data_IF_014631331246
#
_entry.id   IF_014631331246
#
_cell.length_a   1.000
_cell.length_b   1.000
_cell.length_c   1.000
_cell.angle_alpha   90.00
_cell.angle_beta   90.00
_cell.angle_gamma   90.00
#
_symmetry.space_group_name_H-M   'P 1'
#
loop_
_entity.id
_entity.type
_entity.pdbx_description
1 polymer ?
#
# COMPACT_ATOMS: atom_id res chain seq x y z
N UNK A 1 -11.09 12.17 -0.58
CA UNK A 1 -9.45 11.14 -0.12
C UNK A 1 -10.70 10.44 0.38
N UNK A 2 -9.94 9.07 -0.26
CA UNK A 2 -10.46 7.97 0.43
C UNK A 2 -8.83 7.71 1.24
N UNK A 3 -9.07 7.34 2.65
CA UNK A 3 -8.08 6.91 3.20
C UNK A 3 -8.26 6.10 4.43
N UNK A 4 -7.64 5.09 3.95
CA UNK A 4 -7.36 3.43 5.00
C UNK A 4 -5.83 2.75 6.14
N UNK A 5 -6.59 3.09 6.96
CA UNK A 5 -5.47 3.00 7.75
C UNK A 5 -5.56 0.88 8.59
N UNK A 6 -3.92 0.42 8.12
CA UNK A 6 -3.71 -1.10 7.84
C UNK A 6 -3.03 -1.01 8.97
N UNK A 7 -3.10 -2.43 10.27
CA UNK A 7 -1.69 -2.93 10.56
C UNK A 7 -1.44 -4.44 9.87
N UNK A 8 0.13 -3.80 9.78
CA UNK A 8 0.64 -5.29 8.88
C UNK A 8 2.27 -5.24 9.73
N UNK A 9 2.53 -6.48 9.21
CA UNK A 9 3.90 -7.24 10.01
C UNK A 9 4.77 -6.76 8.68
N UNK A 10 5.94 -5.82 8.48
CA UNK A 10 6.59 -5.57 7.67
C UNK A 10 8.12 -6.21 8.19
N UNK A 11 9.01 -6.57 7.92
CA UNK A 11 10.21 -6.86 8.09
C UNK A 11 10.11 -7.70 9.47
N UNK A 12 8.85 -8.22 9.81
CA UNK A 12 8.98 -8.66 11.16
C UNK A 12 8.04 -8.03 12.29
N UNK A 13 7.66 -6.75 12.21
CA UNK A 13 7.76 -5.16 12.46
C UNK A 13 6.20 -5.53 12.75
N UNK A 14 5.14 -5.01 13.75
CA UNK A 14 3.99 -4.73 13.23
C UNK A 14 3.70 -3.20 13.19
N UNK A 15 3.62 -2.74 12.16
CA UNK A 15 3.67 -1.03 11.79
C UNK A 15 1.82 -1.11 11.28
N UNK A 16 1.64 0.48 11.81
CA UNK A 16 0.42 1.28 11.04
C UNK A 16 0.48 2.05 10.19
N UNK A 17 0.15 1.32 9.06
CA UNK A 17 0.57 1.65 7.84
C UNK A 17 -0.91 2.74 7.29
N UNK A 18 -0.62 4.13 6.80
CA UNK A 18 -1.66 4.65 6.55
C UNK A 18 -1.78 4.96 4.84
N UNK A 19 -2.94 4.33 4.25
CA UNK A 19 -2.83 4.83 2.74
C UNK A 19 -3.70 5.77 2.04
N UNK A 20 -3.35 6.67 1.46
CA UNK A 20 -4.30 7.76 1.09
C UNK A 20 -4.34 7.19 -0.38
N UNK A 21 -5.93 6.81 -0.96
CA UNK A 21 -5.69 6.92 -1.95
C UNK A 21 -5.85 7.99 -3.08
N UNK A 22 -4.75 7.97 -4.58
CA UNK A 22 -3.97 8.77 -5.00
C UNK A 22 -4.89 8.27 -6.79
N UNK A 23 -4.71 9.62 -7.42
CA UNK A 23 -5.13 9.29 -8.87
C UNK A 23 -3.76 9.43 -9.39
N UNK A 24 -2.99 8.37 -9.93
CA UNK A 24 -1.88 9.06 -10.31
C UNK A 24 -2.13 8.86 -12.15
N UNK A 25 -2.00 10.02 -13.03
CA UNK A 25 -1.46 9.83 -14.23
C UNK A 25 -0.55 8.74 -14.64
N UNK A 26 -1.08 8.22 -15.72
CA UNK A 26 -0.57 6.87 -16.38
C UNK A 26 -0.48 5.48 -15.26
N UNK A 27 -1.28 5.31 -14.30
CA UNK A 27 -1.58 4.47 -13.54
C UNK A 27 -3.11 3.79 -14.04
N UNK A 28 -3.72 2.60 -14.72
CA UNK A 28 -4.70 2.12 -14.28
C UNK A 28 -5.87 1.70 -13.12
N UNK A 29 -4.98 1.79 -12.25
CA UNK A 29 -5.38 1.09 -11.13
C UNK A 29 -5.45 1.93 -9.53
N UNK A 30 -6.08 1.47 -8.55
CA UNK A 30 -5.96 2.46 -7.48
C UNK A 30 -4.47 2.35 -7.55
N UNK A 31 -4.03 3.62 -6.63
CA UNK A 31 -2.84 3.44 -6.20
C UNK A 31 -3.37 4.41 -4.88
N UNK A 32 -2.07 4.05 -3.69
CA UNK A 32 -2.08 4.09 -2.81
C UNK A 32 -0.72 5.37 -2.40
N UNK A 33 -0.37 6.41 -1.35
CA UNK A 33 0.54 6.98 -0.74
C UNK A 33 0.49 6.36 0.65
N UNK A 34 2.02 5.77 0.97
CA UNK A 34 2.15 4.97 1.89
C UNK A 34 2.43 6.21 3.00
N UNK A 35 2.06 6.05 3.93
CA UNK A 35 2.58 6.70 5.28
C UNK A 35 2.99 5.99 6.58
N UNK A 36 3.97 5.80 7.34
CA UNK A 36 4.08 5.36 9.06
C UNK A 36 4.71 5.98 10.02
N UNK A 37 3.79 6.23 11.02
CA UNK A 37 4.27 7.01 11.92
C UNK A 37 4.95 8.90 11.19
N UNK A 38 4.11 9.31 10.43
CA UNK A 38 3.98 10.72 10.11
C UNK A 38 5.04 10.58 8.58
N UNK A 39 5.51 9.43 8.42
CA UNK A 39 6.63 9.61 7.51
C UNK A 39 6.42 9.32 6.08
N UNK A 40 6.61 9.48 4.47
CA UNK A 40 6.34 9.18 4.02
C UNK A 40 7.40 8.05 3.43
N UNK A 41 6.81 6.76 3.00
CA UNK A 41 7.16 5.68 2.18
C UNK A 41 7.36 5.27 0.80
N UNK A 42 6.52 5.76 -0.01
CA UNK A 42 6.32 5.23 -1.27
C UNK A 42 4.72 5.78 -1.82
N UNK A 43 4.48 5.37 -2.87
CA UNK A 43 3.72 5.16 -3.81
C UNK A 43 3.60 3.61 -4.41
N UNK A 44 2.73 3.06 -4.16
CA UNK A 44 2.25 1.73 -4.64
C UNK A 44 0.64 1.70 -5.39
N UNK A 45 0.82 0.73 -6.70
CA UNK A 45 -0.31 0.85 -7.45
C UNK A 45 -0.78 -0.40 -7.65
N UNK A 46 -1.73 -0.85 -8.01
CA UNK A 46 -2.39 -2.41 -8.08
C UNK A 46 -2.16 -2.37 -9.78
N UNK A 47 -1.90 -3.26 -9.80
CA UNK A 47 -1.72 -4.33 -10.94
C UNK A 47 -2.89 -5.52 -10.98
N UNK A 48 -3.48 -5.43 -12.75
CA UNK A 48 -4.51 -5.81 -13.38
C UNK A 48 -4.86 -7.39 -12.95
N UNK A 49 -3.37 -7.96 -12.14
CA UNK A 49 -3.14 -8.99 -11.56
C UNK A 49 -3.63 -9.42 -10.07
N UNK A 50 -4.09 -8.29 -9.38
CA UNK A 50 -4.48 -8.00 -8.18
C UNK A 50 -3.09 -7.50 -7.16
N UNK A 51 -2.27 -7.54 -7.48
CA UNK A 51 -1.13 -7.69 -6.99
C UNK A 51 -0.75 -5.70 -7.00
N UNK A 52 0.15 -5.77 -5.90
CA UNK A 52 0.83 -4.36 -5.95
C UNK A 52 1.89 -4.05 -6.49
N UNK A 53 2.64 -2.97 -7.02
CA UNK A 53 4.01 -2.66 -7.54
C UNK A 53 4.28 -0.73 -6.77
N UNK A 54 5.86 -0.88 -6.63
CA UNK A 54 5.95 0.84 -6.17
C UNK A 54 6.19 1.48 -7.19
N UNK A 55 5.78 2.68 -7.07
CA UNK A 55 5.92 3.69 -7.92
C UNK A 55 7.49 4.70 -7.90
N UNK A 56 8.23 4.14 -8.95
CA UNK A 56 9.39 5.07 -8.60
C UNK A 56 10.54 4.18 -7.31
N UNK A 57 11.03 4.56 -6.51
CA UNK A 57 11.59 4.32 -5.07
C UNK A 57 10.76 3.46 -4.56
N UNK A 58 11.89 2.05 -4.79
CA UNK A 58 10.86 1.14 -3.75
C UNK A 58 11.43 1.00 -1.79
N UNK A 59 10.46 1.65 -1.76
CA UNK A 59 10.74 1.23 -0.35
C UNK A 59 10.23 -0.10 0.42
N UNK A 60 9.58 -0.82 0.04
CA UNK A 60 9.14 -2.15 0.29
C UNK A 60 9.88 -3.40 -0.26
N UNK A 61 9.55 -4.40 -0.14
CA UNK A 61 9.97 -5.11 -0.84
C UNK A 61 8.77 -5.77 -1.32
N UNK A 62 8.92 -6.61 -2.64
CA UNK A 62 7.68 -7.65 -2.74
C UNK A 62 7.06 -8.21 -1.57
N UNK A 63 7.81 -9.32 -0.77
CA UNK A 63 6.97 -9.47 0.53
C UNK A 63 6.17 -8.73 1.13
N UNK A 64 6.82 -7.49 1.58
CA UNK A 64 6.32 -6.19 2.16
C UNK A 64 4.99 -6.26 1.69
N UNK A 65 4.86 -6.05 0.34
CA UNK A 65 3.71 -5.78 -0.13
C UNK A 65 2.60 -6.55 -0.69
N UNK A 66 3.28 -7.83 -0.87
CA UNK A 66 1.94 -8.93 -0.50
C UNK A 66 1.02 -8.86 0.74
N UNK A 67 2.12 -8.38 2.19
CA UNK A 67 1.66 -8.75 3.68
C UNK A 67 0.61 -6.99 3.29
N UNK A 68 0.95 -6.18 2.60
CA UNK A 68 0.05 -5.17 2.63
C UNK A 68 -1.02 -5.06 1.63
N UNK A 69 -1.16 -5.93 0.49
CA UNK A 69 -2.31 -6.69 -0.33
C UNK A 69 -3.76 -7.38 0.58
N UNK A 70 -2.58 -8.44 1.51
CA UNK A 70 -3.66 -9.24 1.85
C UNK A 70 -4.50 -8.35 2.80
N UNK A 71 -3.82 -7.55 4.43
CA UNK A 71 -4.21 -6.73 4.99
C UNK A 71 -5.75 -5.48 4.34
N UNK A 72 -5.47 -4.98 3.01
CA UNK A 72 -6.20 -4.32 2.27
C UNK A 72 -7.54 -4.62 2.09
N UNK A 73 -7.27 -6.03 1.26
CA UNK A 73 -8.50 -7.14 0.87
C UNK A 73 -9.09 -7.58 2.27
N UNK A 74 -8.83 -8.26 3.18
CA UNK A 74 -9.21 -8.12 4.65
C UNK A 74 -10.29 -7.43 4.65
N UNK A 75 -9.55 -5.73 5.09
CA UNK A 75 -10.34 -4.78 5.48
C UNK A 75 -11.69 -4.32 4.52
N UNK A 76 -11.11 -4.46 2.55
CA UNK A 76 -12.44 -4.45 1.78
C UNK A 76 -13.02 -5.39 1.81
N UNK A 77 -13.27 -6.31 2.72
CA UNK A 77 -14.69 -7.17 2.87
C UNK A 77 -15.63 -7.22 4.28
N UNK A 78 -15.11 -6.01 4.41
CA UNK A 78 -15.73 -5.84 6.06
C UNK A 78 -16.81 -4.28 6.39
#
# INVERSE_FOLDING_TARGET
MDRINIKCLIGGQEMELQLDRKAMPGETGPCFMITTDGCFKGYISRQKNGQYKSIGVAYYTTQDLQMIVEQLQIQAHH
#
